data_IF_185402911047
#
_entry.id   IF_185402911047
#
_cell.length_a   1.000
_cell.length_b   1.000
_cell.length_c   1.000
_cell.angle_alpha   90.00
_cell.angle_beta   90.00
_cell.angle_gamma   90.00
#
_symmetry.space_group_name_H-M   'P 1'
#
loop_
_entity.id
_entity.type
_entity.pdbx_description
1 polymer ?
#
# COMPACT_ATOMS: atom_id res chain seq x y z
N UNK A 1 -28.19 1.33 -1.24
CA UNK A 1 -27.02 2.09 -1.29
C UNK A 1 -26.03 1.46 -0.52
N UNK A 2 -26.20 0.96 0.71
CA UNK A 2 -25.20 0.30 1.22
C UNK A 2 -24.52 -0.46 1.42
N UNK A 3 -24.54 -1.50 0.18
CA UNK A 3 -24.13 -2.90 -0.40
C UNK A 3 -22.52 -2.57 -0.77
N UNK A 4 -22.20 -1.23 -1.69
CA UNK A 4 -21.28 -0.83 -2.38
C UNK A 4 -20.05 -0.16 -1.72
N UNK A 5 -20.67 0.68 -0.90
CA UNK A 5 -19.51 0.79 0.13
C UNK A 5 -19.14 -0.33 1.00
N UNK A 6 -19.89 -0.99 1.85
CA UNK A 6 -19.29 -1.91 2.41
C UNK A 6 -18.29 -3.65 1.74
N UNK A 7 -18.57 -3.45 0.36
CA UNK A 7 -18.00 -4.15 -0.27
C UNK A 7 -16.72 -3.53 -0.76
N UNK A 8 -16.51 -2.19 -0.98
CA UNK A 8 -15.42 -1.69 -1.63
C UNK A 8 -14.26 -1.44 0.15
N UNK A 9 -14.65 -1.27 1.12
CA UNK A 9 -14.11 -1.27 2.00
C UNK A 9 -13.52 -2.54 2.52
N UNK A 10 -14.57 -3.49 2.71
CA UNK A 10 -14.13 -4.66 2.64
C UNK A 10 -13.21 -5.20 1.88
N UNK A 11 -13.14 -5.04 0.53
CA UNK A 11 -11.41 -4.90 -0.34
C UNK A 11 -10.39 -4.61 -0.35
N UNK A 12 -10.59 -3.25 0.35
CA UNK A 12 -9.45 -2.47 0.99
C UNK A 12 -8.61 -3.22 2.44
N UNK A 13 -9.35 -3.63 3.22
CA UNK A 13 -8.94 -4.17 4.28
C UNK A 13 -8.23 -4.97 3.39
N UNK A 14 -8.96 -6.02 2.41
CA UNK A 14 -7.87 -7.34 1.85
C UNK A 14 -6.50 -7.14 1.62
N UNK A 15 -6.66 -5.67 0.94
CA UNK A 15 -5.29 -5.64 0.39
C UNK A 15 -4.52 -5.32 1.10
N UNK A 16 -4.86 -4.23 1.97
CA UNK A 16 -4.45 -3.99 3.42
C UNK A 16 -3.30 -4.91 4.03
N UNK A 17 -4.11 -6.30 4.71
CA UNK A 17 -4.30 -7.35 4.90
C UNK A 17 -2.92 -8.23 4.12
N UNK A 18 -3.31 -8.25 3.30
CA UNK A 18 -2.21 -8.99 2.06
C UNK A 18 -0.93 -8.13 1.97
N UNK A 19 -0.84 -6.72 1.89
CA UNK A 19 0.10 -5.84 1.84
C UNK A 19 1.41 -6.30 3.50
N UNK A 20 0.40 -6.52 4.19
CA UNK A 20 1.17 -7.02 5.67
C UNK A 20 2.09 -8.12 5.49
N UNK A 21 1.32 -8.93 5.03
CA UNK A 21 1.67 -10.28 5.08
C UNK A 21 2.27 -10.54 4.15
N UNK A 22 3.16 -10.02 3.19
CA UNK A 22 3.77 -9.54 1.59
C UNK A 22 4.92 -9.19 2.33
N UNK A 23 5.11 -7.78 3.20
CA UNK A 23 5.71 -7.20 3.77
C UNK A 23 6.88 -8.16 5.10
N UNK A 24 5.77 -9.15 5.61
CA UNK A 24 6.20 -9.90 6.14
C UNK A 24 7.38 -11.23 6.08
N UNK A 25 6.43 -11.59 4.75
CA UNK A 25 7.19 -12.77 3.56
C UNK A 25 9.14 -12.03 3.21
N UNK A 26 8.75 -10.69 3.04
CA UNK A 26 10.07 -9.69 2.18
C UNK A 26 11.43 -9.74 3.30
N UNK A 27 10.70 -9.83 4.56
CA UNK A 27 11.50 -9.60 5.58
C UNK A 27 13.02 -10.70 5.88
N UNK A 28 12.13 -12.18 5.21
CA UNK A 28 12.91 -13.45 5.42
C UNK A 28 13.26 -14.04 4.38
N UNK A 29 13.13 -13.48 2.83
CA UNK A 29 13.06 -14.27 1.42
C UNK A 29 14.42 -13.50 1.09
N UNK A 30 14.96 -13.96 0.08
CA UNK A 30 15.73 -14.01 -0.81
C UNK A 30 15.74 -12.70 -2.14
N UNK A 31 14.05 -12.95 -2.10
CA UNK A 31 13.41 -12.26 -3.10
C UNK A 31 12.53 -11.20 -2.43
N UNK A 32 13.09 -10.66 -1.09
CA UNK A 32 12.37 -9.51 -0.57
C UNK A 32 12.64 -8.32 -1.48
N UNK A 33 12.76 -8.05 -2.79
CA UNK A 33 12.20 -6.78 -3.39
C UNK A 33 11.49 -6.87 -4.20
N UNK A 34 11.17 -8.04 -5.08
CA UNK A 34 10.00 -8.12 -5.57
C UNK A 34 8.35 -8.43 -4.61
N UNK A 35 8.81 -9.06 -3.19
CA UNK A 35 7.85 -8.62 -2.18
C UNK A 35 7.12 -7.66 -1.95
N UNK A 36 8.37 -6.79 -1.84
CA UNK A 36 8.48 -5.23 -0.99
C UNK A 36 7.64 -4.22 -2.24
N UNK A 37 8.20 -4.80 -3.03
CA UNK A 37 6.99 -4.26 -4.39
C UNK A 37 5.93 -4.47 -4.34
N UNK A 38 5.58 -5.54 -4.44
CA UNK A 38 4.04 -5.97 -4.08
C UNK A 38 3.15 -5.45 -2.90
N UNK A 39 3.98 -5.84 -1.96
CA UNK A 39 3.46 -5.16 -0.92
C UNK A 39 2.71 -3.58 -1.06
N UNK A 40 3.40 -2.94 -1.06
CA UNK A 40 3.94 -1.50 -1.87
C UNK A 40 2.46 -1.47 -2.22
N UNK A 41 2.49 -2.12 -3.54
CA UNK A 41 1.11 -2.19 -4.35
C UNK A 41 -0.17 -2.40 -3.67
N UNK A 42 -0.31 -3.71 -3.17
CA UNK A 42 -1.60 -3.39 -2.51
C UNK A 42 -1.67 -3.03 -0.83
N UNK A 43 -0.50 -1.94 -0.38
CA UNK A 43 -0.49 -0.65 0.40
C UNK A 43 -1.77 0.30 -0.42
N UNK A 44 -1.41 0.72 -1.66
CA UNK A 44 -1.53 1.83 -2.10
C UNK A 44 -2.80 1.56 -2.56
N UNK A 45 -2.98 0.32 -3.65
CA UNK A 45 -4.45 -0.54 -3.65
C UNK A 45 -5.75 -0.04 -3.18
N UNK A 46 -5.27 -0.72 -1.57
CA UNK A 46 -6.19 -0.43 -0.60
C UNK A 46 -6.60 0.95 -0.38
N UNK A 47 -5.37 1.73 -0.10
CA UNK A 47 -5.82 3.38 0.04
C UNK A 47 -6.65 3.62 -1.24
N UNK A 48 -6.14 3.65 -2.41
CA UNK A 48 -6.92 4.12 -3.48
C UNK A 48 -8.54 3.92 -3.05
N UNK A 49 -8.92 2.49 -2.73
CA UNK A 49 -10.68 2.02 -2.92
C UNK A 49 -10.90 2.42 -1.77
N UNK A 50 -10.38 2.66 -0.53
CA UNK A 50 -10.96 3.37 0.79
C UNK A 50 -11.07 4.76 0.72
N UNK A 51 -10.02 5.76 -0.62
CA UNK A 51 -10.20 6.78 -1.16
C UNK A 51 -11.94 6.89 -1.94
N UNK A 52 -12.29 5.93 -2.24
CA UNK A 52 -13.43 5.53 -3.50
C UNK A 52 -12.77 5.92 -4.60
N UNK A 53 -11.56 5.87 -4.83
CA UNK A 53 -10.83 5.70 -6.64
C UNK A 53 -10.96 4.38 -7.22
N UNK A 54 -11.77 4.51 -8.27
CA UNK A 54 -12.03 3.74 -9.12
C UNK A 54 -10.77 3.07 -10.07
N UNK A 55 -9.83 1.78 -9.67
CA UNK A 55 -9.10 1.09 -10.23
C UNK A 55 -9.84 0.47 -11.75
N UNK A 56 -9.14 1.06 -12.77
CA UNK A 56 -9.66 0.71 -14.17
C UNK A 56 -8.93 -0.77 -14.82
N UNK A 57 -7.51 -0.60 -14.38
CA UNK A 57 -6.60 -2.29 -14.46
C UNK A 57 -5.44 -2.10 -13.83
N UNK A 58 -4.42 -3.08 -13.96
CA UNK A 58 -3.41 -3.64 -12.99
C UNK A 58 -2.26 -2.53 -13.76
N UNK A 59 -1.77 -1.58 -12.05
CA UNK A 59 -1.49 0.08 -12.28
C UNK A 59 0.13 -0.46 -11.90
N UNK A 60 0.74 0.01 -12.20
CA UNK A 60 2.56 -0.28 -11.91
C UNK A 60 2.37 0.64 -10.51
N UNK A 61 3.38 0.73 -9.40
CA UNK A 61 3.26 1.65 -8.35
C UNK A 61 3.20 2.97 -8.19
N UNK A 62 3.95 3.37 -9.68
CA UNK A 62 4.32 4.81 -9.85
C UNK A 62 3.11 5.70 -10.33
N UNK A 63 2.11 4.34 -11.14
CA UNK A 63 0.96 5.34 -11.40
C UNK A 63 -0.29 5.51 -10.17
N UNK A 64 0.14 4.32 -9.49
CA UNK A 64 -1.07 4.27 -8.06
C UNK A 64 -0.49 5.46 -7.21
N UNK A 65 0.72 5.60 -7.05
CA UNK A 65 1.18 6.59 -6.11
C UNK A 65 1.12 8.19 -6.84
N UNK A 66 0.82 8.33 -8.38
CA UNK A 66 0.35 9.20 -8.96
C UNK A 66 -0.77 9.53 -8.76
N UNK A 67 -1.39 8.66 -8.44
CA UNK A 67 -3.40 8.88 -8.69
C UNK A 67 -3.73 9.30 -7.46
N UNK A 68 -2.92 8.73 -6.40
CA UNK A 68 -3.17 8.85 -4.79
C UNK A 68 -2.80 10.08 -4.66
N UNK A 69 -1.68 11.14 -5.16
CA UNK A 69 -1.21 12.27 -5.27
C UNK A 69 -2.45 12.89 -5.85
N UNK A 70 -2.82 12.68 -6.98
CA UNK A 70 -3.56 13.32 -7.66
C UNK A 70 -5.30 13.69 -7.03
N UNK A 71 -5.69 12.80 -6.16
CA UNK A 71 -6.55 12.68 -4.70
C UNK A 71 -6.68 13.20 -3.78
N UNK A 72 -5.34 13.80 -3.53
CA UNK A 72 -5.14 14.60 -2.25
C UNK A 72 -5.13 13.57 -1.08
N UNK A 73 -4.67 11.84 -1.07
CA UNK A 73 -4.57 10.95 -0.48
C UNK A 73 -2.84 10.91 0.21
N UNK A 74 -2.10 11.20 -0.58
CA UNK A 74 -0.59 11.83 -0.66
C UNK A 74 0.01 12.40 -0.87
N UNK A 75 0.79 13.81 -0.33
CA UNK A 75 1.69 14.46 -0.35
C UNK A 75 2.80 14.30 -1.75
N UNK A 76 3.55 15.45 -2.42
CA UNK A 76 4.45 15.23 -3.31
C UNK A 76 5.76 14.58 -2.45
N UNK A 77 6.02 14.35 -1.41
CA UNK A 77 7.07 14.00 -0.78
C UNK A 77 6.95 12.76 -0.61
N UNK A 78 5.27 11.70 -0.07
CA UNK A 78 5.46 10.52 -0.64
C UNK A 78 5.21 10.22 -1.42
N UNK A 79 5.06 10.92 -2.46
CA UNK A 79 5.02 9.99 -4.15
C UNK A 79 6.21 10.09 -4.35
N UNK A 80 6.70 10.80 -4.39
CA UNK A 80 8.57 11.36 -4.59
C UNK A 80 9.17 10.19 -4.18
N UNK A 81 9.43 9.46 -2.97
CA UNK A 81 9.84 8.34 -1.82
C UNK A 81 9.05 7.45 -2.78
N UNK A 82 7.66 7.04 -3.07
CA UNK A 82 7.61 5.96 -3.46
C UNK A 82 8.00 6.01 -4.79
N UNK A 83 8.18 6.47 -5.75
CA UNK A 83 8.56 6.67 -7.02
C UNK A 83 10.06 6.39 -7.36
N UNK A 84 10.84 7.03 -6.21
CA UNK A 84 12.50 6.85 -6.10
C UNK A 84 12.49 5.26 -5.54
N UNK A 85 11.98 4.96 -4.44
CA UNK A 85 11.88 3.46 -4.06
C UNK A 85 11.93 2.11 -4.88
N UNK A 86 10.67 2.31 -5.93
CA UNK A 86 10.25 1.44 -7.14
C UNK A 86 11.64 1.63 -8.25
N UNK A 87 12.41 2.85 -8.07
CA UNK A 87 13.11 2.69 -8.97
C UNK A 87 14.13 1.74 -8.42
N UNK A 88 14.76 2.05 -7.41
CA UNK A 88 15.91 1.21 -6.28
C UNK A 88 15.15 -0.51 -6.25
N UNK A 89 14.58 -0.47 -6.07
CA UNK A 89 13.91 -1.76 -5.74
C UNK A 89 14.12 -2.80 -6.97
N UNK A 90 14.15 -1.76 -8.18
CA UNK A 90 13.80 -2.69 -9.41
C UNK A 90 15.36 -2.55 -10.05
N UNK A 91 16.28 -2.01 -10.23
CA UNK A 91 17.42 -1.73 -10.13
C UNK A 91 18.90 -2.60 -9.29
N UNK A 92 17.89 -3.36 -8.22
CA UNK A 92 19.04 -3.63 -7.11
C UNK A 92 20.21 -2.30 -6.78
N UNK A 93 20.18 -1.34 -7.05
CA UNK A 93 20.41 -0.67 -6.06
C UNK A 93 20.36 -0.41 -4.68
N UNK A 94 21.67 0.05 -3.80
CA UNK A 94 21.57 0.19 -2.29
C UNK A 94 20.02 0.57 -1.88
N UNK A 95 19.37 -0.12 -1.17
CA UNK A 95 18.03 -0.03 -0.57
C UNK A 95 18.01 -0.98 0.67
N UNK A 96 17.16 -0.74 1.69
CA UNK A 96 17.21 -1.46 2.59
C UNK A 96 15.76 -2.11 2.57
N UNK A 97 15.66 -3.44 2.82
CA UNK A 97 14.45 -3.86 3.42
C UNK A 97 13.17 -2.80 4.38
N UNK A 98 14.20 -1.93 5.09
CA UNK A 98 13.27 -0.93 6.05
C UNK A 98 12.76 0.01 5.29
N UNK A 99 13.45 0.61 4.45
CA UNK A 99 13.03 1.46 3.87
C UNK A 99 11.62 1.21 2.68
N UNK A 100 11.29 -0.14 2.51
CA UNK A 100 10.42 -0.49 1.83
C UNK A 100 9.55 -0.44 2.94
N UNK A 101 9.65 -1.31 4.18
CA UNK A 101 8.77 -1.57 5.33
C UNK A 101 8.01 0.42 5.95
N UNK A 102 9.10 1.10 5.60
CA UNK A 102 8.59 2.37 6.48
C UNK A 102 7.42 2.93 5.06
N UNK A 103 7.60 2.80 3.95
CA UNK A 103 6.68 3.41 3.06
C UNK A 103 5.25 2.45 3.43
N UNK A 104 5.22 0.87 3.42
CA UNK A 104 3.88 0.60 3.58
C UNK A 104 3.49 0.67 4.94
N UNK A 105 4.05 0.78 6.21
CA UNK A 105 3.81 1.17 7.21
C UNK A 105 3.15 2.85 7.43
N UNK A 106 4.00 3.63 6.74
CA UNK A 106 3.33 5.49 6.58
C UNK A 106 2.39 5.14 5.58
N UNK A 107 1.73 4.27 4.64
CA UNK A 107 0.69 4.22 3.78
C UNK A 107 -0.19 3.76 4.78
N UNK A 108 0.02 2.88 5.69
CA UNK A 108 -1.19 2.39 6.80
C UNK A 108 -1.31 3.10 7.55
N UNK A 109 -0.91 3.75 8.00
CA UNK A 109 -0.75 5.06 8.67
C UNK A 109 -1.65 6.46 8.12
N UNK A 110 -1.86 6.25 7.18
CA UNK A 110 -2.30 7.75 6.22
C UNK A 110 -3.68 6.79 6.01
N UNK A 111 -3.74 6.10 6.21
CA UNK A 111 -5.33 5.35 5.94
C UNK A 111 -5.75 4.67 6.72
N UNK A 112 -5.36 4.85 8.13
CA UNK A 112 -5.56 4.71 9.68
C UNK A 112 -6.39 6.12 9.76
N UNK A 113 -5.98 7.16 9.88
CA UNK A 113 -5.95 8.47 9.95
C UNK A 113 -7.71 8.80 8.98
N UNK A 114 -7.92 8.34 8.27
CA UNK A 114 -8.88 8.71 7.58
C UNK A 114 -10.12 7.42 7.57
N UNK A 115 -9.51 6.50 8.52
CA UNK A 115 -10.53 5.47 8.94
C UNK A 115 -10.33 4.89 10.60
N UNK A 116 -10.65 5.13 11.79
CA UNK A 116 -9.65 4.48 12.65
C UNK A 116 -10.04 2.95 13.05
N UNK A 117 -11.26 3.00 12.23
CA UNK A 117 -11.33 1.14 12.11
C UNK A 117 -10.87 0.41 11.89
N UNK A 118 -9.85 1.02 10.79
CA UNK A 118 -9.17 -0.01 9.81
C UNK A 118 -7.86 -0.59 10.84
N UNK A 119 -7.59 0.41 11.45
CA UNK A 119 -6.48 -0.45 12.61
C UNK A 119 -6.87 -1.51 13.32
N UNK A 120 -8.09 -1.53 14.12
CA UNK A 120 -8.61 -2.36 14.90
C UNK A 120 -8.69 -3.45 14.29
N UNK A 121 -9.42 -3.39 12.59
CA UNK A 121 -9.64 -4.66 11.74
C UNK A 121 -8.46 -5.44 11.08
N UNK A 122 -7.58 -4.91 11.12
CA UNK A 122 -5.98 -5.28 10.82
C UNK A 122 -5.53 -5.81 11.94
N UNK A 123 -5.64 -5.73 12.60
CA UNK A 123 -5.46 -6.61 14.03
C UNK A 123 -6.61 -7.47 14.50
N UNK A 124 -7.08 -7.40 13.94
CA UNK A 124 -7.82 -8.90 13.55
C UNK A 124 -7.24 -9.99 12.37
N UNK A 125 -6.94 -10.16 11.66
CA UNK A 125 -6.05 -10.70 10.52
C UNK A 125 -5.03 -10.58 10.73
N UNK A 126 -4.34 -10.58 12.20
CA UNK A 126 -2.60 -11.17 11.68
C UNK A 126 -3.03 -12.31 13.18
N UNK A 127 -4.03 -12.76 13.15
CA UNK A 127 -4.20 -13.98 13.97
C UNK A 127 -4.67 -15.34 13.27
#
# INVERSE_FOLDING_TARGET
MFSALRKSYSDALRHFARALRLIEVAEVSSEWRTYSIDSIREALTGLLILGNVGLTSHMDLTNLAALALDKGLLNLDDFSRIAYLNVRLRTGSTVSFKDAKLIVDKIIKISSSKDPYLSRQLRLFRY
#
